data_IF_738331728928
#
_entry.id   IF_738331728928
#
_cell.length_a   1.000
_cell.length_b   1.000
_cell.length_c   1.000
_cell.angle_alpha   90.00
_cell.angle_beta   90.00
_cell.angle_gamma   90.00
#
_symmetry.space_group_name_H-M   'P 1'
#
loop_
_entity.id
_entity.type
_entity.pdbx_description
1 polymer ?
#
# COMPACT_ATOMS: atom_id res chain seq x y z
N UNK A 1 -0.08 15.88 20.33
CA UNK A 1 -1.11 15.42 19.59
C UNK A 1 -1.17 14.03 18.86
N UNK A 2 -1.76 13.09 19.40
CA UNK A 2 -1.20 11.32 18.29
C UNK A 2 -1.42 11.76 17.24
N UNK A 3 -0.72 11.24 16.30
CA UNK A 3 -0.35 10.83 14.68
C UNK A 3 -1.58 10.26 14.52
N UNK A 4 -2.44 11.08 13.82
CA UNK A 4 -3.43 10.33 12.65
C UNK A 4 -2.65 8.98 12.01
N UNK A 5 -3.22 8.09 11.84
CA UNK A 5 -2.88 7.20 10.84
C UNK A 5 -4.11 6.03 10.45
N UNK A 6 -3.53 6.44 8.61
CA UNK A 6 -4.62 5.04 8.33
C UNK A 6 -4.60 3.78 9.00
N UNK A 7 -5.79 2.95 8.83
CA UNK A 7 -6.09 2.01 9.09
C UNK A 7 -4.74 0.67 8.23
N UNK A 8 -4.99 1.21 7.05
CA UNK A 8 -4.18 0.36 6.25
C UNK A 8 -2.83 0.85 5.76
N UNK A 9 -1.89 0.49 5.22
CA UNK A 9 -0.90 1.37 4.69
C UNK A 9 -1.41 1.64 3.22
N UNK A 10 -1.25 2.59 2.33
CA UNK A 10 -1.91 2.84 1.08
C UNK A 10 -0.08 2.18 0.23
N UNK A 11 -0.65 1.17 -0.53
CA UNK A 11 0.54 0.45 -1.50
C UNK A 11 0.64 1.64 -2.64
N UNK A 12 1.65 1.41 -3.20
CA UNK A 12 2.37 1.91 -4.39
C UNK A 12 2.91 1.22 -6.08
N UNK A 13 2.08 0.28 -6.19
CA UNK A 13 3.27 -0.58 -7.28
C UNK A 13 3.51 0.69 -8.50
N UNK A 14 4.45 0.90 -8.80
CA UNK A 14 5.27 1.44 -10.17
C UNK A 14 5.17 0.42 -10.85
N UNK A 15 4.50 1.05 -12.15
CA UNK A 15 4.94 -0.28 -13.32
C UNK A 15 5.65 0.51 -14.90
N UNK A 16 6.68 -0.51 -15.24
CA UNK A 16 7.51 -0.38 -16.96
C UNK A 16 6.46 0.32 -17.93
N UNK A 17 5.06 -0.13 -17.58
CA UNK A 17 4.26 -0.35 -18.65
C UNK A 17 4.91 -1.77 -19.87
N UNK A 18 6.47 -2.32 -20.04
CA UNK A 18 6.88 -2.73 -21.18
C UNK A 18 6.88 -4.24 -20.40
N UNK A 19 6.70 -4.51 -19.41
CA UNK A 19 6.40 -6.16 -18.82
C UNK A 19 5.23 -6.73 -17.44
N UNK A 20 5.29 -7.71 -17.50
CA UNK A 20 4.16 -8.45 -16.71
C UNK A 20 4.25 -8.11 -15.15
N UNK A 21 5.19 -7.72 -14.70
CA UNK A 21 5.96 -8.25 -13.43
C UNK A 21 4.78 -7.64 -12.30
N UNK A 22 4.57 -5.97 -12.38
CA UNK A 22 3.92 -5.60 -11.88
C UNK A 22 2.44 -6.20 -11.54
N UNK A 23 1.66 -6.45 -12.49
CA UNK A 23 0.43 -6.92 -12.70
C UNK A 23 0.23 -8.60 -12.16
N UNK A 24 1.45 -9.32 -12.70
CA UNK A 24 1.29 -10.50 -12.31
C UNK A 24 1.94 -10.59 -11.01
N UNK A 25 2.92 -9.90 -10.11
CA UNK A 25 2.75 -9.73 -8.68
C UNK A 25 1.72 -9.42 -7.86
N UNK A 26 1.09 -8.57 -8.49
CA UNK A 26 -0.64 -7.99 -7.75
C UNK A 26 -1.05 -8.85 -8.03
N UNK A 27 -1.30 -9.71 -8.93
CA UNK A 27 -2.99 -10.73 -8.86
C UNK A 27 -1.96 -11.84 -7.90
N UNK A 28 -1.17 -12.26 -8.15
CA UNK A 28 -0.78 -12.97 -6.85
C UNK A 28 -1.18 -12.89 -4.80
N UNK A 29 -0.63 -11.38 -4.92
CA UNK A 29 -1.06 -10.59 -3.51
C UNK A 29 -2.86 -10.36 -3.26
N UNK A 30 -3.64 -10.32 -4.03
CA UNK A 30 -4.99 -10.04 -4.17
C UNK A 30 -5.72 -10.99 -2.75
N UNK A 31 -6.28 -12.20 -2.85
CA UNK A 31 -6.47 -12.83 -2.12
C UNK A 31 -5.90 -12.52 -0.60
N UNK A 32 -4.73 -12.10 -0.40
CA UNK A 32 -3.93 -11.82 0.56
C UNK A 32 -4.37 -10.32 1.48
N UNK A 33 -4.55 -9.45 0.66
CA UNK A 33 -4.61 -8.26 0.43
C UNK A 33 -6.17 -8.16 0.44
N UNK A 34 -7.08 -8.68 -0.14
CA UNK A 34 -8.45 -8.50 0.39
C UNK A 34 -9.23 -9.17 1.96
N UNK A 35 -7.82 -10.20 2.87
CA UNK A 35 -8.39 -10.63 3.53
C UNK A 35 -7.98 -9.15 4.55
N UNK A 36 -6.70 -8.66 4.26
CA UNK A 36 -6.17 -7.84 5.03
C UNK A 36 -6.98 -6.53 5.37
N UNK A 37 -7.89 -6.69 4.58
CA UNK A 37 -8.94 -5.47 3.79
C UNK A 37 -8.50 -4.12 3.12
N UNK A 38 -8.16 -4.52 2.32
CA UNK A 38 -7.98 -3.63 0.90
C UNK A 38 -9.08 -3.97 0.22
N UNK A 39 -9.92 -3.14 -0.50
CA UNK A 39 -10.79 -2.69 -1.29
C UNK A 39 -10.66 -2.56 -2.47
N UNK A 40 -10.18 -1.05 -2.98
CA UNK A 40 -10.23 -0.94 -3.90
C UNK A 40 -8.44 -0.92 -4.91
N UNK A 41 -8.56 -0.71 -6.21
CA UNK A 41 -7.25 -0.57 -7.00
C UNK A 41 -7.56 0.41 -7.72
N UNK A 42 -6.54 1.69 -7.52
CA UNK A 42 -6.40 2.09 -8.48
C UNK A 42 -5.53 2.73 -9.68
N UNK A 43 -5.70 3.30 -10.23
CA UNK A 43 -4.90 2.45 -11.69
C UNK A 43 -5.04 3.91 -12.59
N UNK A 44 -3.40 3.90 -13.00
CA UNK A 44 -3.20 5.04 -14.19
C UNK A 44 -3.69 4.82 -15.50
N UNK A 45 -4.09 6.26 -15.97
CA UNK A 45 -4.94 6.16 -17.42
C UNK A 45 -6.49 5.58 -17.22
N UNK A 46 -6.75 5.51 -16.08
CA UNK A 46 -8.50 5.40 -15.98
C UNK A 46 -8.99 6.72 -15.08
N UNK A 47 -10.30 6.92 -15.70
CA UNK A 47 -10.53 8.29 -15.27
C UNK A 47 -12.08 7.68 -14.31
N UNK A 48 -12.25 8.76 -13.13
CA UNK A 48 -13.07 8.70 -11.84
C UNK A 48 -14.20 7.96 -12.26
N UNK A 49 -14.91 7.05 -12.08
CA UNK A 49 -16.16 6.58 -12.19
C UNK A 49 -15.94 5.60 -13.34
N UNK A 50 -14.98 5.38 -14.30
CA UNK A 50 -14.28 3.60 -14.78
C UNK A 50 -15.21 2.54 -14.42
N UNK A 51 -16.19 2.17 -15.27
CA UNK A 51 -16.48 0.63 -14.61
C UNK A 51 -15.67 -0.33 -15.02
N UNK A 52 -14.92 -1.10 -14.25
CA UNK A 52 -14.46 -2.52 -14.22
C UNK A 52 -14.65 -3.52 -15.88
N UNK A 53 -16.26 -3.75 -15.66
CA UNK A 53 -16.96 -4.02 -16.57
C UNK A 53 -16.84 -4.25 -17.85
N UNK A 54 -16.78 -2.93 -18.28
CA UNK A 54 -16.65 -2.07 -19.08
C UNK A 54 -15.22 -2.11 -19.66
N UNK A 55 -14.34 -1.51 -19.08
CA UNK A 55 -12.92 -2.04 -19.20
C UNK A 55 -12.11 -3.35 -19.81
N UNK A 56 -12.62 -3.85 -18.96
CA UNK A 56 -12.55 -5.63 -19.28
C UNK A 56 -13.17 -5.77 -21.03
N UNK A 57 -14.17 -5.63 -21.02
CA UNK A 57 -14.42 -5.53 -22.17
C UNK A 57 -14.34 -5.03 -23.31
N UNK A 58 -13.49 -4.00 -23.12
CA UNK A 58 -13.09 -2.65 -24.22
C UNK A 58 -11.72 -3.37 -24.31
N UNK A 59 -10.53 -3.84 -23.08
CA UNK A 59 -9.38 -4.39 -23.14
C UNK A 59 -9.62 -5.67 -24.29
N UNK A 60 -10.63 -6.84 -24.23
CA UNK A 60 -10.26 -7.85 -24.95
C UNK A 60 -10.77 -7.28 -26.19
N UNK A 61 -11.40 -6.01 -26.93
CA UNK A 61 -11.50 -5.79 -28.33
C UNK A 61 -10.42 -5.09 -28.67
N UNK A 62 -9.32 -4.73 -27.96
CA UNK A 62 -8.12 -3.87 -28.25
C UNK A 62 -6.98 -4.95 -28.67
N UNK A 63 -7.11 -6.02 -27.59
CA UNK A 63 -6.22 -7.27 -27.47
C UNK A 63 -6.35 -7.89 -29.24
N UNK A 64 -7.87 -8.14 -29.38
CA UNK A 64 -7.60 -8.61 -30.66
C UNK A 64 -7.53 -7.87 -32.04
N UNK A 65 -7.92 -6.26 -31.82
CA UNK A 65 -7.42 -5.86 -33.00
C UNK A 65 -6.05 -5.70 -33.14
N UNK A 66 -5.44 -5.59 -32.06
CA UNK A 66 -3.69 -5.69 -32.33
C UNK A 66 -2.98 -6.69 -32.79
N UNK A 67 -3.73 -7.99 -32.03
CA UNK A 67 -3.49 -9.47 -32.25
C UNK A 67 -3.19 -9.47 -33.45
N UNK A 68 -4.70 -8.83 -34.45
CA UNK A 68 -4.49 -9.30 -36.01
C UNK A 68 -3.85 -8.42 -36.91
N UNK A 69 -3.72 -6.87 -36.53
CA UNK A 69 -2.42 -6.05 -36.82
C UNK A 69 -0.88 -6.21 -36.73
N UNK A 70 -0.51 -6.88 -35.55
CA UNK A 70 0.65 -8.11 -35.70
C UNK A 70 0.83 -8.87 -36.59
N UNK A 71 -0.10 -9.71 -36.67
CA UNK A 71 -0.59 -11.03 -37.29
C UNK A 71 0.23 -10.87 -39.30
N UNK A 72 -0.72 -9.57 -39.69
CA UNK A 72 -0.41 -9.18 -40.64
C UNK A 72 1.00 -8.11 -41.04
N UNK A 73 1.99 -8.49 -39.97
CA UNK A 73 3.51 -8.01 -40.15
C UNK A 73 4.56 -8.58 -40.12
N UNK A 74 5.35 -8.60 -40.78
CA UNK A 74 6.81 -9.88 -41.13
C UNK A 74 7.60 -9.14 -39.90
N UNK A 75 7.76 -10.62 -39.08
CA UNK A 75 8.50 -10.40 -37.69
C UNK A 75 10.30 -9.22 -38.12
N UNK A 76 10.88 -9.33 -38.80
CA UNK A 76 11.76 -8.31 -38.63
C UNK A 76 11.21 -6.45 -39.08
N UNK A 77 9.50 -6.87 -39.08
CA UNK A 77 9.08 -5.09 -39.15
C UNK A 77 9.60 -4.35 -37.68
N UNK A 78 10.04 -3.42 -37.78
CA UNK A 78 10.72 -2.11 -36.68
C UNK A 78 9.27 -2.21 -35.96
N UNK A 79 7.61 -2.05 -36.30
CA UNK A 79 7.05 -1.74 -35.35
C UNK A 79 6.72 -3.21 -34.81
N UNK A 80 6.88 -4.34 -35.10
CA UNK A 80 6.50 -5.89 -34.45
C UNK A 80 6.43 -6.07 -33.25
N UNK A 81 8.01 -5.86 -32.88
CA UNK A 81 8.86 -5.78 -31.16
C UNK A 81 7.76 -4.76 -30.35
N UNK A 82 7.81 -3.52 -31.03
CA UNK A 82 7.15 -2.44 -30.13
C UNK A 82 5.33 -3.05 -30.17
N UNK A 83 4.65 -3.42 -30.98
CA UNK A 83 3.42 -4.21 -30.99
C UNK A 83 3.51 -5.48 -30.00
N UNK A 84 4.37 -6.11 -29.74
CA UNK A 84 4.67 -7.16 -28.90
C UNK A 84 4.67 -6.56 -27.64
N UNK A 85 5.76 -5.90 -27.38
CA UNK A 85 5.09 -4.98 -25.79
C UNK A 85 4.00 -4.70 -25.29
N UNK A 86 3.47 -3.13 -26.78
CA UNK A 86 2.38 -3.39 -26.66
C UNK A 86 1.20 -3.91 -25.84
N UNK A 87 1.07 -5.19 -26.35
CA UNK A 87 0.16 -6.79 -26.31
C UNK A 87 0.57 -6.84 -25.23
N UNK A 88 1.84 -7.85 -24.87
CA UNK A 88 2.41 -8.02 -23.43
C UNK A 88 1.53 -7.37 -22.31
N UNK A 89 1.86 -5.77 -22.34
CA UNK A 89 1.31 -4.65 -21.31
C UNK A 89 -0.48 -4.88 -21.31
N UNK A 90 -0.33 -4.89 -22.40
CA UNK A 90 -2.23 -4.76 -22.27
C UNK A 90 -2.95 -6.35 -21.67
N UNK A 91 -2.62 -7.10 -22.26
CA UNK A 91 -3.16 -8.34 -21.79
C UNK A 91 -2.51 -8.53 -20.34
N UNK A 92 -1.22 -7.89 -19.72
CA UNK A 92 -1.32 -7.76 -18.35
C UNK A 92 -2.52 -7.05 -17.39
N UNK A 93 -2.79 -5.98 -17.55
CA UNK A 93 -3.30 -5.10 -17.42
C UNK A 93 -5.17 -5.67 -17.50
N UNK A 94 -5.68 -6.50 -18.31
CA UNK A 94 -6.76 -7.49 -18.84
C UNK A 94 -6.51 -8.53 -17.55
N UNK A 95 -5.75 -9.03 -17.35
CA UNK A 95 -5.37 -9.99 -16.46
C UNK A 95 -5.56 -9.52 -15.07
N UNK A 96 -5.08 -8.81 -14.75
CA UNK A 96 -5.50 -8.17 -13.67
C UNK A 96 -6.89 -7.18 -13.38
N UNK A 97 -7.65 -6.94 -14.21
CA UNK A 97 -8.59 -6.34 -13.99
C UNK A 97 -9.51 -7.92 -14.30
N UNK A 98 -9.21 -8.73 -14.37
CA UNK A 98 -10.14 -9.70 -14.47
C UNK A 98 -9.87 -10.62 -12.77
N UNK A 99 -8.65 -10.54 -12.61
CA UNK A 99 -8.49 -10.86 -11.05
C UNK A 99 -9.69 -9.96 -10.19
N UNK A 100 -9.14 -9.02 -10.46
CA UNK A 100 -9.95 -7.95 -9.45
C UNK A 100 -11.63 -8.11 -9.47
N UNK A 101 -11.94 -8.17 -10.42
CA UNK A 101 -13.49 -9.14 -10.68
C UNK A 101 -13.73 -10.10 -9.98
N UNK A 102 -12.87 -11.09 -9.89
CA UNK A 102 -12.88 -12.53 -8.98
C UNK A 102 -13.02 -12.24 -7.81
N UNK A 103 -11.29 -11.83 -7.20
CA UNK A 103 -11.86 -11.06 -5.73
C UNK A 103 -12.58 -10.06 -5.18
N UNK A 104 -13.64 -9.35 -6.08
CA UNK A 104 -14.42 -8.38 -5.58
C UNK A 104 -13.65 -7.07 -5.49
N UNK A 105 -12.45 -6.53 -6.07
CA UNK A 105 -12.10 -5.77 -5.42
C UNK A 105 -12.57 -4.39 -6.90
N UNK A 106 -12.47 -3.12 -6.43
CA UNK A 106 -13.23 -1.46 -7.11
C UNK A 106 -12.04 -1.66 -7.97
N UNK A 107 -12.62 -0.84 -9.20
CA UNK A 107 -11.57 -0.37 -9.92
C UNK A 107 -11.70 1.38 -9.79
N UNK A 108 -10.32 1.79 -8.86
CA UNK A 108 -10.47 3.61 -8.31
C UNK A 108 -10.01 4.59 -10.01
N UNK A 109 -10.66 5.03 -10.12
CA UNK A 109 -9.74 5.67 -11.40
C UNK A 109 -9.30 7.30 -10.78
N UNK A 110 -8.33 7.70 -11.58
CA UNK A 110 -7.76 8.40 -10.67
C UNK A 110 -6.72 9.58 -11.67
N UNK A 111 -6.60 9.31 -13.35
CA UNK A 111 -6.35 9.57 -13.87
C UNK A 111 -7.36 11.24 -14.79
N UNK A 112 -6.92 11.99 -15.43
CA UNK A 112 -7.55 12.80 -16.56
C UNK A 112 -8.60 11.67 -17.61
N UNK A 113 -9.69 12.17 -18.30
CA UNK A 113 -10.36 11.74 -19.40
C UNK A 113 -9.28 11.61 -20.67
N UNK A 114 -9.34 10.21 -21.49
CA UNK A 114 -8.46 9.73 -22.01
C UNK A 114 -8.36 11.15 -23.53
N UNK A 115 -9.43 12.05 -23.25
CA UNK A 115 -9.49 13.44 -24.57
C UNK A 115 -8.67 13.83 -23.86
N UNK A 116 -8.74 14.20 -21.96
CA UNK A 116 -8.11 15.52 -22.11
C UNK A 116 -6.32 14.70 -21.89
N UNK A 117 -5.87 13.86 -21.50
CA UNK A 117 -4.56 13.58 -21.33
C UNK A 117 -3.91 13.14 -22.89
N UNK A 118 -4.41 13.31 -23.86
CA UNK A 118 -4.16 13.77 -25.15
C UNK A 118 -3.47 15.42 -26.03
N UNK A 119 -4.40 16.32 -24.83
CA UNK A 119 -3.95 17.36 -25.01
C UNK A 119 -2.90 18.29 -24.18
N UNK A 120 -2.54 17.17 -23.04
CA UNK A 120 -0.97 17.33 -22.01
C UNK A 120 0.03 17.52 -22.85
N UNK A 121 0.82 18.75 -22.77
CA UNK A 121 2.29 18.68 -23.28
C UNK A 121 3.29 17.51 -22.80
N UNK A 122 3.14 16.58 -21.86
CA UNK A 122 4.26 15.71 -21.13
C UNK A 122 3.08 14.87 -20.43
N UNK A 123 3.95 13.37 -19.97
CA UNK A 123 3.20 12.37 -19.14
C UNK A 123 3.04 13.44 -17.84
N UNK A 124 4.23 14.33 -17.29
CA UNK A 124 4.78 15.13 -16.02
C UNK A 124 3.67 16.19 -15.96
N UNK A 125 2.91 16.62 -17.02
CA UNK A 125 2.63 18.02 -16.96
C UNK A 125 1.97 18.35 -15.44
N UNK A 126 2.21 18.98 -14.67
CA UNK A 126 1.30 19.66 -13.45
C UNK A 126 0.35 19.27 -12.96
N UNK A 127 -1.01 19.41 -14.14
CA UNK A 127 -2.14 19.20 -14.02
C UNK A 127 -2.61 17.73 -14.13
N UNK A 128 -1.80 17.18 -14.80
CA UNK A 128 -2.19 15.51 -14.56
C UNK A 128 -1.63 14.85 -13.22
N UNK A 129 -0.54 15.08 -12.62
CA UNK A 129 -0.31 14.88 -11.64
C UNK A 129 -0.83 15.11 -10.13
N UNK A 130 -1.11 16.60 -10.27
CA UNK A 130 -2.06 16.93 -9.19
C UNK A 130 -3.26 16.16 -9.78
N UNK A 131 -3.68 16.12 -10.47
CA UNK A 131 -5.33 14.86 -10.88
C UNK A 131 -5.14 13.66 -10.14
N UNK A 132 -3.61 12.89 -10.64
CA UNK A 132 -3.45 11.77 -10.48
C UNK A 132 -3.46 11.58 -8.80
N UNK A 133 -3.08 12.77 -8.01
CA UNK A 133 -2.61 13.09 -6.30
C UNK A 133 -3.84 13.20 -6.04
N UNK A 134 -4.91 14.43 -6.53
CA UNK A 134 -6.22 14.59 -5.81
C UNK A 134 -6.79 13.00 -6.10
N UNK A 135 -7.26 12.83 -7.01
CA UNK A 135 -8.31 11.52 -6.73
C UNK A 135 -7.74 10.56 -6.11
N UNK A 136 -6.24 10.17 -5.87
CA UNK A 136 -5.71 8.79 -4.94
C UNK A 136 -6.07 9.31 -3.44
N UNK A 137 -5.94 10.45 -2.58
CA UNK A 137 -6.03 11.02 -1.58
C UNK A 137 -7.45 11.07 -1.26
N UNK A 138 -8.17 11.33 -2.32
CA UNK A 138 -9.26 10.69 -2.04
C UNK A 138 -10.19 9.34 -1.45
N UNK A 139 -9.40 8.35 -2.48
CA UNK A 139 -9.70 7.29 -2.48
C UNK A 139 -8.89 6.48 -1.46
N UNK A 140 -7.68 7.14 -0.60
CA UNK A 140 -7.04 6.75 -0.28
C UNK A 140 -7.93 7.05 1.53
N UNK A 141 -8.38 8.23 1.51
CA UNK A 141 -9.03 8.85 2.70
C UNK A 141 -10.56 8.22 2.90
N UNK A 142 -11.27 7.56 1.68
CA UNK A 142 -12.59 7.18 1.57
C UNK A 142 -12.52 5.92 1.94
N UNK A 143 -11.16 5.00 1.95
CA UNK A 143 -11.04 3.81 1.89
C UNK A 143 -10.17 3.20 3.35
N UNK A 144 -9.68 4.35 4.16
CA UNK A 144 -8.93 4.59 5.25
C UNK A 144 -7.93 3.69 5.21
N UNK A 145 -6.86 4.39 4.06
CA UNK A 145 -5.64 3.37 3.34
C UNK A 145 -5.28 2.21 2.68
N UNK A 146 -6.62 1.60 2.58
CA UNK A 146 -6.81 0.35 2.18
C UNK A 146 -6.83 0.36 0.74
N UNK A 147 -6.16 0.81 0.24
CA UNK A 147 -5.51 0.92 -1.71
C UNK A 147 -4.44 0.31 -1.93
N UNK A 148 -4.41 -0.15 -3.23
CA UNK A 148 -3.10 -0.03 -3.99
C UNK A 148 -3.57 0.73 -5.30
N UNK A 149 -2.33 1.49 -5.22
CA UNK A 149 -2.50 2.18 -6.61
C UNK A 149 -1.19 1.43 -7.81
N UNK A 150 -1.79 1.97 -8.73
CA UNK A 150 -0.70 1.18 -9.99
C UNK A 150 -0.97 2.03 -10.64
N UNK A 151 0.62 2.61 -11.19
CA UNK A 151 0.95 3.49 -11.81
C UNK A 151 2.48 3.77 -12.35
N UNK A 152 2.88 3.72 -13.63
CA UNK A 152 3.69 4.39 -14.43
C UNK A 152 4.73 4.74 -13.50
N UNK A 153 6.09 4.16 -13.95
CA UNK A 153 7.42 4.24 -12.90
C UNK A 153 7.29 5.87 -13.33
N UNK A 154 7.57 6.60 -14.37
CA UNK A 154 7.41 7.63 -14.86
C UNK A 154 7.25 8.79 -14.16
N UNK A 155 5.78 8.81 -13.24
CA UNK A 155 5.29 9.56 -12.35
C UNK A 155 5.67 9.77 -10.92
N UNK A 156 6.74 10.39 -11.02
CA UNK A 156 7.67 11.04 -9.83
C UNK A 156 7.26 11.60 -9.13
N UNK A 157 6.60 13.05 -9.78
CA UNK A 157 5.97 14.30 -9.08
C UNK A 157 5.17 13.70 -8.50
N UNK A 158 4.10 12.37 -9.10
CA UNK A 158 2.99 11.50 -7.82
C UNK A 158 3.73 11.73 -6.25
N UNK A 159 4.87 11.39 -6.03
CA UNK A 159 5.41 11.01 -4.69
C UNK A 159 5.95 12.20 -3.88
N UNK A 160 6.53 13.62 -5.16
CA UNK A 160 6.58 14.54 -4.25
C UNK A 160 5.30 15.16 -3.91
N UNK A 161 4.24 15.46 -4.58
CA UNK A 161 2.97 15.71 -4.29
C UNK A 161 2.18 15.08 -3.10
N UNK A 162 2.47 13.62 -2.86
CA UNK A 162 1.74 13.03 -2.05
C UNK A 162 2.68 13.22 -0.81
N UNK A 163 3.79 13.17 -0.63
CA UNK A 163 4.51 13.77 0.39
C UNK A 163 4.35 15.12 0.87
N UNK A 164 4.06 15.89 0.30
CA UNK A 164 3.54 17.05 0.53
C UNK A 164 2.57 17.38 0.84
N UNK A 165 1.09 16.75 0.51
CA UNK A 165 0.04 16.81 0.58
C UNK A 165 -0.91 16.18 1.80
N UNK A 166 -0.06 14.72 2.22
CA UNK A 166 -0.65 13.59 2.71
C UNK A 166 0.10 14.26 4.16
N UNK A 167 -0.57 13.95 5.50
CA UNK A 167 0.22 14.08 6.61
C UNK A 167 0.64 12.54 6.95
N UNK A 168 -0.16 11.39 6.51
CA UNK A 168 0.32 10.56 6.35
C UNK A 168 1.17 9.69 5.63
N UNK A 169 1.87 10.41 4.75
CA UNK A 169 2.50 10.00 3.41
C UNK A 169 3.81 9.17 3.98
N UNK A 170 4.19 9.06 5.19
CA UNK A 170 5.23 7.92 6.15
C UNK A 170 4.88 6.83 6.03
N UNK A 171 3.38 6.61 6.27
CA UNK A 171 3.23 5.29 5.73
C UNK A 171 2.59 4.40 4.48
N UNK A 172 2.93 5.18 3.52
CA UNK A 172 3.36 4.79 1.81
C UNK A 172 3.61 3.63 1.92
N UNK A 173 3.41 2.38 1.23
CA UNK A 173 4.45 1.55 0.93
C UNK A 173 4.87 2.00 -0.85
N UNK A 174 6.27 2.06 -1.22
CA UNK A 174 6.32 2.25 -2.39
C UNK A 174 7.37 1.68 -2.72
N UNK A 175 6.80 1.08 -4.29
CA UNK A 175 7.63 -1.27 -4.83
C UNK A 175 7.50 -0.25 -6.51
N UNK A 176 8.81 -0.89 -7.07
CA UNK A 176 8.27 -1.23 -8.67
C UNK A 176 9.32 -2.68 -8.90
N UNK A 177 8.15 -3.41 -9.43
CA UNK A 177 8.72 -4.67 -9.20
C UNK A 177 8.65 -4.78 -11.12
N UNK A 178 9.76 -5.38 -11.25
CA UNK A 178 9.81 -5.57 -12.49
C UNK A 178 10.82 -6.59 -13.91
N UNK A 179 11.00 -7.02 -14.67
CA UNK A 179 11.29 -7.79 -15.42
C UNK A 179 12.51 -7.18 -16.62
N UNK A 180 13.91 -7.29 -15.93
CA UNK A 180 14.99 -6.80 -16.57
C UNK A 180 14.93 -7.61 -18.32
N UNK A 181 14.48 -8.77 -18.63
CA UNK A 181 14.25 -9.16 -19.81
C UNK A 181 13.02 -8.54 -20.61
N UNK A 182 12.25 -7.80 -20.15
CA UNK A 182 11.16 -7.09 -21.08
C UNK A 182 11.38 -5.95 -20.78
N UNK A 183 12.30 -5.02 -20.62
CA UNK A 183 12.49 -3.58 -20.17
C UNK A 183 12.50 -3.04 -21.85
N UNK A 184 11.84 -2.07 -22.34
CA UNK A 184 11.93 -1.05 -23.35
C UNK A 184 12.87 0.09 -22.76
N UNK A 185 13.40 0.16 -24.26
CA UNK A 185 14.60 1.38 -24.20
C UNK A 185 14.21 2.46 -23.34
N UNK A 186 13.06 3.17 -23.26
CA UNK A 186 12.74 4.08 -23.23
C UNK A 186 12.74 4.11 -21.75
N UNK A 187 12.10 2.98 -21.06
CA UNK A 187 12.42 2.79 -19.65
C UNK A 187 13.77 2.58 -19.60
N UNK A 188 14.80 2.41 -19.82
CA UNK A 188 16.06 2.24 -19.51
C UNK A 188 16.85 3.34 -19.09
N UNK A 189 16.28 4.26 -20.46
CA UNK A 189 16.74 5.71 -20.23
C UNK A 189 16.49 6.33 -18.95
N UNK A 190 15.45 5.93 -18.59
CA UNK A 190 14.42 6.88 -17.60
C UNK A 190 15.27 6.33 -16.37
N UNK A 191 15.28 4.89 -16.13
CA UNK A 191 15.98 4.25 -15.14
C UNK A 191 17.40 5.41 -14.45
N UNK A 192 17.98 4.80 -15.82
CA UNK A 192 19.72 5.58 -15.99
C UNK A 192 19.50 7.62 -15.66
N UNK A 193 18.56 7.65 -16.33
CA UNK A 193 18.20 9.53 -15.85
C UNK A 193 18.13 9.56 -14.31
N UNK A 194 17.24 8.84 -13.66
CA UNK A 194 16.93 8.90 -12.09
C UNK A 194 17.99 8.61 -11.31
N UNK A 195 18.41 7.57 -11.90
CA UNK A 195 20.05 6.99 -11.11
C UNK A 195 21.44 7.89 -11.64
N UNK A 196 21.49 8.99 -12.46
CA UNK A 196 22.14 9.68 -12.24
C UNK A 196 22.07 10.96 -11.42
N UNK A 197 20.81 11.21 -11.73
CA UNK A 197 20.83 12.42 -10.54
C UNK A 197 20.25 12.06 -9.21
N UNK A 198 20.69 10.52 -8.78
CA UNK A 198 19.78 9.96 -7.38
C UNK A 198 18.89 10.00 -7.69
N UNK A 199 18.17 8.25 -7.04
CA UNK A 199 16.90 8.08 -7.12
C UNK A 199 15.82 8.90 -5.52
N UNK A 200 16.58 9.30 -5.02
CA UNK A 200 15.97 9.99 -4.13
C UNK A 200 15.58 11.49 -4.01
N UNK A 201 16.20 12.33 -5.49
CA UNK A 201 15.56 13.32 -5.51
C UNK A 201 14.13 12.94 -6.60
N UNK A 202 14.49 12.21 -7.41
CA UNK A 202 12.81 11.71 -7.55
C UNK A 202 11.98 11.19 -7.03
N UNK A 203 12.67 10.21 -6.20
CA UNK A 203 11.65 9.42 -4.65
C UNK A 203 11.88 9.89 -3.71
N UNK A 204 11.15 10.73 -3.07
CA UNK A 204 11.87 11.55 -1.71
C UNK A 204 11.17 10.94 -0.54
N UNK A 205 10.15 9.67 -0.44
CA UNK A 205 9.94 8.77 0.24
C UNK A 205 10.55 7.59 0.29
N UNK A 206 11.56 7.14 -0.76
CA UNK A 206 12.01 6.23 -1.31
C UNK A 206 11.10 4.89 -2.19
N UNK A 207 11.93 4.45 -2.81
CA UNK A 207 11.16 2.87 -3.50
C UNK A 207 11.96 1.82 -3.54
N UNK A 208 11.18 0.58 -3.33
CA UNK A 208 12.16 -0.55 -3.29
C UNK A 208 11.76 -1.07 -4.48
N UNK A 209 12.85 -1.57 -5.26
CA UNK A 209 12.54 -1.70 -6.05
C UNK A 209 13.58 -3.15 -6.07
N UNK A 210 12.36 -4.19 -6.56
CA UNK A 210 12.63 -5.80 -7.14
C UNK A 210 12.57 -6.03 -8.46
N UNK A 211 13.16 -6.90 -8.64
CA UNK A 211 13.05 -8.41 -9.89
C UNK A 211 12.04 -8.57 -9.14
N UNK A 212 11.14 -9.18 -10.30
CA UNK A 212 10.12 -10.55 -10.35
C UNK A 212 10.53 -11.57 -9.87
N UNK A 213 11.88 -11.96 -10.17
CA UNK A 213 12.52 -13.14 -9.13
C UNK A 213 13.06 -13.12 -8.48
N UNK A 214 12.75 -12.03 -7.65
CA UNK A 214 13.41 -12.15 -6.04
C UNK A 214 12.76 -12.64 -5.14
N UNK A 215 13.15 -14.13 -4.44
CA UNK A 215 12.50 -14.62 -3.60
C UNK A 215 12.32 -14.05 -2.17
N UNK A 216 13.14 -12.58 -2.10
CA UNK A 216 12.25 -12.03 -1.03
C UNK A 216 11.33 -10.80 -0.98
N UNK A 217 10.53 -11.02 -2.44
CA UNK A 217 9.67 -9.58 -2.83
C UNK A 217 8.20 -9.88 -1.80
N UNK A 218 8.00 -11.35 -2.36
CA UNK A 218 6.61 -11.56 -1.01
C UNK A 218 6.92 -10.82 0.73
N UNK A 219 7.55 -11.50 1.48
CA UNK A 219 7.93 -11.54 2.66
C UNK A 219 8.42 -10.09 2.86
N UNK A 220 9.11 -9.31 1.79
CA UNK A 220 9.30 -8.02 2.66
C UNK A 220 7.93 -6.83 2.42
N UNK A 221 6.96 -7.41 1.09
CA UNK A 221 5.98 -7.00 1.09
C UNK A 221 5.16 -6.69 2.22
N UNK A 222 4.70 -7.99 2.48
CA UNK A 222 3.89 -8.41 4.03
C UNK A 222 4.47 -8.29 5.54
N UNK A 223 5.87 -8.19 5.55
CA UNK A 223 6.25 -7.62 6.53
C UNK A 223 5.91 -5.90 6.51
N UNK A 224 5.86 -5.07 5.44
CA UNK A 224 5.97 -4.13 5.52
C UNK A 224 4.37 -3.39 5.51
N UNK A 225 3.75 -4.42 4.83
CA UNK A 225 2.11 -4.27 5.33
C UNK A 225 1.83 -4.32 6.78
N UNK A 226 2.33 -5.32 7.71
CA UNK A 226 2.04 -5.90 8.92
C UNK A 226 2.55 -4.44 9.44
N UNK A 227 3.86 -4.17 9.58
CA UNK A 227 4.36 -3.19 10.10
C UNK A 227 3.56 -1.88 10.35
N UNK A 228 2.73 -1.40 9.51
CA UNK A 228 1.78 -0.58 9.48
C UNK A 228 0.62 -0.60 9.56
N UNK A 229 0.23 -1.87 9.67
CA UNK A 229 -1.37 -2.61 9.51
C UNK A 229 -1.74 -1.99 11.29
N UNK A 230 -2.55 -0.87 11.24
CA UNK A 230 -3.43 -0.48 12.15
C UNK A 230 -4.60 -1.06 12.20
N UNK A 231 -5.01 -2.07 11.48
CA UNK A 231 -6.70 -2.66 11.58
C UNK A 231 -6.75 -3.99 12.26
N UNK A 232 -7.57 -4.30 12.77
CA UNK A 232 -7.70 -5.36 13.84
C UNK A 232 -8.96 -6.34 14.06
N UNK A 233 -9.11 -7.25 14.40
CA UNK A 233 -10.15 -8.35 14.43
C UNK A 233 -11.15 -7.32 15.31
N UNK A 234 -11.85 -7.25 15.71
CA UNK A 234 -12.87 -6.83 16.58
C UNK A 234 -13.11 -7.89 17.56
N UNK A 235 -12.86 -9.50 17.70
CA UNK A 235 -12.84 -10.18 18.59
C UNK A 235 -10.94 -9.73 19.67
N UNK A 236 -11.15 -9.65 20.75
CA UNK A 236 -10.17 -9.46 21.52
C UNK A 236 -9.86 -11.09 22.31
N UNK A 237 -8.55 -11.37 22.07
CA UNK A 237 -7.98 -12.48 22.04
C UNK A 237 -7.37 -12.06 23.34
N UNK A 238 -7.62 -13.29 24.39
CA UNK A 238 -7.08 -13.56 25.98
C UNK A 238 -5.13 -14.95 25.42
N UNK A 239 -4.42 -13.21 25.76
CA UNK A 239 -3.14 -14.40 25.84
C UNK A 239 -2.47 -14.13 26.81
N UNK A 240 -1.47 -15.03 27.25
CA UNK A 240 -0.49 -14.96 28.80
C UNK A 240 -0.03 -13.53 28.66
N UNK A 241 -0.01 -12.95 27.65
CA UNK A 241 0.94 -11.77 27.52
C UNK A 241 0.01 -10.53 27.37
N UNK A 242 -1.12 -10.93 26.92
CA UNK A 242 -2.44 -10.04 27.58
C UNK A 242 -2.49 -9.80 28.89
N UNK A 243 -2.86 -10.72 29.60
CA UNK A 243 -3.65 -10.97 30.82
C UNK A 243 -2.30 -10.31 31.80
N UNK A 244 -0.92 -10.59 31.42
CA UNK A 244 0.51 -9.62 32.71
C UNK A 244 0.13 -8.13 31.87
N UNK A 245 -0.15 -7.95 30.99
CA UNK A 245 -0.53 -6.50 30.69
C UNK A 245 -1.82 -5.88 31.16
N UNK A 246 -2.81 -6.85 31.39
CA UNK A 246 -4.05 -6.21 32.25
C UNK A 246 -4.01 -6.06 33.60
N UNK A 247 -2.92 -6.79 34.06
CA UNK A 247 -2.76 -7.06 35.66
C UNK A 247 -1.76 -6.15 36.23
N UNK A 248 -0.81 -5.20 35.31
CA UNK A 248 0.15 -4.43 35.33
C UNK A 248 -0.62 -2.97 35.30
N UNK A 249 -1.02 -2.85 33.79
CA UNK A 249 -1.56 -1.31 33.09
C UNK A 249 -3.28 -1.53 33.50
N UNK A 250 -4.21 -2.34 34.11
CA UNK A 250 -5.78 -2.40 34.30
C UNK A 250 -6.20 -3.07 33.03
N UNK A 251 -7.62 -3.06 33.73
CA UNK A 251 -8.63 -4.33 32.94
C UNK A 251 -8.45 -3.00 31.40
N UNK A 252 -8.29 -1.89 31.41
CA UNK A 252 -8.80 -1.53 30.03
C UNK A 252 -7.98 -1.86 28.89
N UNK A 253 -6.69 -2.47 29.17
CA UNK A 253 -5.89 -3.86 28.00
C UNK A 253 -6.58 -4.35 26.93
N UNK A 254 -6.53 -4.31 26.10
CA UNK A 254 -7.12 -5.46 25.00
C UNK A 254 -6.28 -5.82 24.26
N UNK A 255 -6.09 -7.17 23.63
CA UNK A 255 -5.45 -7.71 23.07
C UNK A 255 -6.05 -8.04 21.57
N UNK A 256 -5.58 -7.77 20.64
CA UNK A 256 -6.08 -8.29 18.94
C UNK A 256 -5.29 -8.36 17.79
N UNK A 257 -6.01 -9.29 17.15
CA UNK A 257 -5.03 -9.52 15.96
C UNK A 257 -5.11 -8.54 14.95
N UNK A 258 -4.35 -8.63 14.24
CA UNK A 258 -4.00 -7.49 12.99
C UNK A 258 -4.92 -8.19 11.75
N UNK A 259 -5.68 -7.73 10.93
CA UNK A 259 -5.86 -8.22 9.82
C UNK A 259 -5.06 -8.25 8.41
N UNK A 260 -3.90 -7.91 8.87
CA UNK A 260 -2.75 -8.22 7.59
C UNK A 260 -2.54 -9.79 7.36
N UNK A 261 -3.23 -10.82 8.16
CA UNK A 261 -2.86 -12.29 7.90
C UNK A 261 -1.82 -13.05 8.32
N UNK A 262 -0.91 -11.81 8.75
CA UNK A 262 0.49 -12.44 9.38
C UNK A 262 0.41 -13.04 10.86
N UNK A 263 -1.19 -13.12 11.38
CA UNK A 263 -0.93 -13.10 13.00
C UNK A 263 -0.71 -12.53 13.97
N UNK A 264 0.31 -11.35 13.76
CA UNK A 264 0.52 -10.39 14.60
C UNK A 264 -1.11 -9.76 15.05
N UNK A 265 -0.38 -9.92 17.05
CA UNK A 265 -1.20 -9.69 17.83
C UNK A 265 -0.63 -7.90 18.79
N UNK A 266 -1.40 -7.31 18.54
CA UNK A 266 -1.26 -6.00 19.38
C UNK A 266 -2.14 -5.59 20.81
N UNK A 267 -1.88 -5.20 21.65
CA UNK A 267 -2.17 -4.45 22.77
C UNK A 267 -3.01 -3.14 22.45
N UNK A 268 -3.99 -2.92 23.02
CA UNK A 268 -5.02 -1.69 22.71
C UNK A 268 -4.99 -0.86 23.98
N UNK A 269 -4.72 0.21 24.57
CA UNK A 269 -5.48 1.16 25.43
C UNK A 269 -5.93 2.53 24.66
N UNK A 270 -7.44 2.35 25.07
CA UNK A 270 -8.09 3.42 24.97
C UNK A 270 -7.67 4.43 25.89
N UNK A 271 -7.17 5.66 25.02
CA UNK A 271 -7.20 6.83 26.27
C UNK A 271 -8.43 7.42 26.81
N UNK A 272 -9.30 7.43 25.95
CA UNK A 272 -10.72 8.22 26.25
C UNK A 272 -11.35 7.25 27.66
N UNK A 273 -11.10 5.98 27.55
CA UNK A 273 -11.82 4.92 28.32
C UNK A 273 -10.83 4.86 29.73
N UNK A 274 -9.66 5.66 29.69
CA UNK A 274 -9.12 5.60 31.43
C UNK A 274 -9.05 7.01 31.73
N UNK A 275 -9.49 7.86 30.69
CA UNK A 275 -9.61 9.37 31.02
C UNK A 275 -10.86 9.66 32.08
N UNK A 276 -12.13 9.04 31.76
CA UNK A 276 -13.40 8.75 31.80
C UNK A 276 -13.37 7.91 32.88
N UNK A 277 -12.65 6.83 32.86
CA UNK A 277 -12.94 5.36 34.34
C UNK A 277 -11.98 6.06 35.34
N UNK A 278 -10.98 6.45 35.02
CA UNK A 278 -9.73 7.10 36.25
C UNK A 278 -9.61 7.94 36.50
N UNK A 279 -10.74 9.18 36.09
CA UNK A 279 -10.62 10.51 36.06
C UNK A 279 -9.05 11.15 36.00
N UNK A 280 -8.22 10.58 35.21
CA UNK A 280 -6.88 11.16 34.95
C UNK A 280 -6.64 11.69 34.08
N UNK A 281 -5.73 12.47 33.15
CA UNK A 281 -5.31 13.39 32.48
C UNK A 281 -4.35 12.07 31.72
N UNK A 282 -4.89 12.35 30.04
CA UNK A 282 -3.65 11.10 29.42
C UNK A 282 -2.07 11.21 29.57
N UNK A 283 -1.34 12.78 30.16
CA UNK A 283 -0.57 13.10 29.88
C UNK A 283 -0.01 12.18 31.07
N UNK A 284 -0.75 11.93 32.83
CA UNK A 284 -0.40 11.66 33.44
C UNK A 284 -0.07 10.68 33.41
N UNK A 285 -1.01 9.91 32.68
CA UNK A 285 -1.16 7.88 32.68
C UNK A 285 -0.22 7.36 31.84
N UNK A 286 0.14 8.19 30.54
CA UNK A 286 1.44 8.10 29.72
C UNK A 286 2.48 7.77 30.61
N UNK A 287 2.71 8.77 31.66
CA UNK A 287 4.43 8.98 32.11
C UNK A 287 4.26 7.92 32.95
N UNK A 288 2.88 7.08 33.78
CA UNK A 288 3.01 5.70 34.60
C UNK A 288 3.11 4.65 33.95
N UNK A 289 2.44 4.72 32.64
CA UNK A 289 2.86 3.58 31.77
C UNK A 289 4.15 3.23 31.31
N UNK A 290 4.86 4.46 30.89
CA UNK A 290 6.55 4.72 30.71
C UNK A 290 6.99 4.16 31.36
N UNK A 291 6.65 4.36 32.98
CA UNK A 291 7.65 3.47 34.21
C UNK A 291 7.20 1.91 34.29
N UNK A 292 5.98 1.86 34.16
CA UNK A 292 5.84 0.32 34.28
C UNK A 292 6.14 -0.82 32.83
N UNK A 293 6.22 -0.15 31.70
CA UNK A 293 6.76 -1.05 30.41
C UNK A 293 8.10 -1.45 30.42
N UNK A 294 8.98 0.08 31.10
CA UNK A 294 10.36 0.12 31.36
C UNK A 294 10.65 0.46 29.66
N UNK A 295 11.47 -0.61 29.06
CA UNK A 295 12.09 -0.62 27.38
C UNK A 295 10.94 -1.14 26.64
N UNK A 296 9.86 -1.80 27.15
CA UNK A 296 8.74 -2.37 26.10
C UNK A 296 8.84 -0.96 25.37
N UNK A 297 8.45 -0.88 24.21
CA UNK A 297 8.27 0.46 22.79
C UNK A 297 6.30 0.04 23.02
N UNK A 298 6.41 1.87 23.04
CA UNK A 298 4.72 1.87 22.77
C UNK A 298 4.12 3.15 21.99
N UNK A 299 3.30 3.08 20.88
CA UNK A 299 3.30 4.34 20.28
C UNK A 299 1.64 4.67 20.54
N UNK A 300 1.78 5.99 20.33
CA UNK A 300 0.66 6.74 20.91
C UNK A 300 -0.17 7.42 19.52
N UNK A 301 -1.01 6.99 18.69
CA UNK A 301 -2.06 7.25 17.40
C UNK A 301 -3.24 7.32 17.76
N UNK A 302 -3.74 7.84 16.57
CA UNK A 302 -4.92 8.46 16.58
C UNK A 302 -5.44 7.16 15.49
N UNK A 303 -6.08 6.28 15.58
CA UNK A 303 -6.68 4.79 14.94
C UNK A 303 -8.70 5.55 14.68
N UNK A 304 -9.03 5.68 13.41
CA UNK A 304 -10.02 6.56 12.83
C UNK A 304 -10.64 7.44 13.94
N UNK A 305 -11.62 7.54 15.15
CA UNK A 305 -11.51 8.75 15.71
C UNK A 305 -11.25 8.29 17.36
N UNK A 306 -10.17 7.13 17.79
CA UNK A 306 -9.87 7.07 19.01
C UNK A 306 -8.51 6.88 19.21
N UNK A 307 -8.09 7.91 20.57
CA UNK A 307 -7.05 7.98 20.44
C UNK A 307 -6.75 6.71 21.44
N UNK A 308 -5.62 5.93 20.97
CA UNK A 308 -4.97 4.49 21.31
C UNK A 308 -3.70 5.03 21.47
N UNK A 309 -3.33 3.82 22.83
CA UNK A 309 -1.76 3.50 23.00
C UNK A 309 -1.69 1.93 22.49
N UNK A 310 -0.90 1.82 21.75
CA UNK A 310 -0.13 0.55 21.02
C UNK A 310 0.94 -0.05 21.30
N UNK A 311 1.04 -1.53 22.09
CA UNK A 311 2.08 -2.20 22.29
C UNK A 311 2.32 -3.06 21.43
N UNK A 312 2.99 -2.88 19.81
CA UNK A 312 3.26 -3.68 19.02
C UNK A 312 3.80 -5.15 19.55
N UNK A 313 3.22 -6.23 18.33
CA UNK A 313 3.56 -7.67 18.78
C UNK A 313 4.09 -7.96 20.03
N UNK A 314 2.80 -8.34 20.68
CA UNK A 314 3.25 -8.61 22.65
C UNK A 314 3.49 -10.16 22.83
N UNK A 315 2.85 -10.70 21.53
CA UNK A 315 3.37 -12.18 21.17
C UNK A 315 4.68 -12.40 20.49
N UNK A 316 5.73 -11.37 19.58
CA UNK A 316 6.63 -11.59 19.34
C UNK A 316 7.39 -12.12 19.86
N UNK A 317 8.18 -13.03 20.16
CA UNK A 317 9.48 -13.67 21.01
C UNK A 317 9.98 -12.92 21.63
N UNK A 318 10.50 -11.96 21.41
CA UNK A 318 11.20 -10.96 22.14
C UNK A 318 10.26 -10.13 22.94
N UNK A 319 9.52 -9.59 22.45
CA UNK A 319 8.43 -9.07 23.06
C UNK A 319 7.69 -9.43 24.50
N UNK A 320 7.11 -10.55 23.98
CA UNK A 320 6.64 -11.15 24.91
C UNK A 320 7.68 -11.84 26.38
N UNK A 321 8.66 -12.15 26.16
CA UNK A 321 9.58 -12.06 26.87
C UNK A 321 10.02 -10.91 28.02
N UNK A 322 10.06 -10.31 27.42
CA UNK A 322 10.02 -8.70 28.30
C UNK A 322 9.11 -8.57 28.93
N UNK A 323 7.85 -8.55 28.18
CA UNK A 323 6.49 -8.63 29.35
C UNK A 323 6.21 -9.46 30.56
N UNK A 324 7.22 -10.49 30.06
CA UNK A 324 7.21 -11.69 31.06
C UNK A 324 8.06 -11.20 32.46
N UNK A 325 9.24 -10.45 31.86
CA UNK A 325 10.19 -9.84 33.01
C UNK A 325 9.13 -9.12 33.82
N UNK A 326 8.51 -8.13 33.30
CA UNK A 326 7.84 -7.08 33.87
C UNK A 326 6.84 -7.56 35.24
N UNK A 327 6.25 -8.82 35.06
CA UNK A 327 5.47 -9.34 36.24
C UNK A 327 6.30 -9.53 37.74
N UNK A 328 7.93 -9.75 37.24
CA UNK A 328 8.94 -10.31 38.42
C UNK A 328 9.56 -9.25 38.85
N UNK A 329 9.32 -8.26 38.71
CA UNK A 329 9.87 -6.70 39.18
C UNK A 329 9.00 -5.83 40.43
N UNK A 330 7.48 -6.29 40.31
CA UNK A 330 6.81 -5.68 41.34
C UNK A 330 6.75 -6.61 42.56
#
# INVERSE_FOLDING_TARGET
MPKTKYALPPVVLYESHADRATSDFLIKQLPDLKKAGYTTICVDGMEPGASLEENISMMKILIKMQIKKLSELPLEHPEYEQGIAKLRSVVAKLDLFEAMKEQGFKLGGIDLPVSEQLKEKSLNSIRREQTLTDNTLRHVKENDGGVVVVLGFGHCIFQQMIKEQDENADQYLWYHVHNPDNETQAYKELVESYTKKGLSTYFPLGVNIFKSSDKKLDTDFWNKVSANCYNYDPKALETSTASILKSLLGPEVTAHLRTDGQHHVDALISLETVQKKHQVKSSDFLRSLSKTLGDIHFEVAKIKTKDQVIIRGINEPEVAEQISKLSKKM
#
